data_IF_661131022976
#
_entry.id   IF_661131022976
#
_cell.length_a   1.000
_cell.length_b   1.000
_cell.length_c   1.000
_cell.angle_alpha   90.00
_cell.angle_beta   90.00
_cell.angle_gamma   90.00
#
_symmetry.space_group_name_H-M   'P 1'
#
loop_
_entity.id
_entity.type
_entity.pdbx_description
1 polymer ?
#
# COMPACT_ATOMS: atom_id res chain seq x y z
N UNK A 1 32.86 -1.07 -32.44
CA UNK A 1 31.80 -1.02 -31.34
C UNK A 1 32.10 -1.00 -30.42
N UNK A 2 32.33 0.16 -29.63
CA UNK A 2 32.96 0.12 -27.84
C UNK A 2 32.51 -0.53 -27.17
N UNK A 3 32.30 -1.48 -25.94
CA UNK A 3 31.30 -1.81 -25.62
C UNK A 3 30.43 -1.10 -23.83
N UNK A 4 31.44 0.47 -24.03
CA UNK A 4 31.66 0.61 -22.33
C UNK A 4 30.83 2.13 -22.61
N UNK A 5 29.89 2.74 -23.16
CA UNK A 5 29.30 4.11 -22.84
C UNK A 5 28.52 4.50 -21.68
N UNK A 6 28.99 4.80 -20.92
CA UNK A 6 28.50 5.26 -20.13
C UNK A 6 27.02 6.09 -19.67
N UNK A 7 26.72 6.60 -21.22
CA UNK A 7 25.49 7.14 -21.16
C UNK A 7 24.41 5.99 -21.30
N UNK A 8 24.85 4.84 -21.24
CA UNK A 8 24.06 3.59 -21.05
C UNK A 8 23.76 2.95 -19.87
N UNK A 9 24.30 3.30 -18.62
CA UNK A 9 24.22 2.96 -17.52
C UNK A 9 23.37 3.93 -17.08
N UNK A 10 21.78 3.20 -16.34
CA UNK A 10 20.86 3.73 -15.74
C UNK A 10 21.79 4.36 -14.87
N UNK A 11 21.32 5.73 -14.24
CA UNK A 11 21.81 6.00 -13.52
C UNK A 11 21.93 5.66 -11.67
N UNK A 12 22.76 5.88 -11.03
CA UNK A 12 22.49 4.65 -10.00
C UNK A 12 21.94 5.02 -8.98
N UNK A 13 21.19 4.36 -7.79
CA UNK A 13 20.08 5.19 -6.99
C UNK A 13 20.58 6.09 -6.42
N UNK A 14 19.93 7.61 -6.56
CA UNK A 14 20.67 8.51 -5.45
C UNK A 14 19.94 7.73 -3.78
N UNK A 15 21.29 8.02 -3.34
CA UNK A 15 20.94 7.44 -1.98
C UNK A 15 20.43 8.46 -1.10
N UNK A 16 20.13 9.99 -1.44
CA UNK A 16 19.45 10.56 -0.97
C UNK A 16 18.16 10.54 -0.99
N UNK A 17 17.67 10.26 -2.14
CA UNK A 17 16.26 9.66 -2.26
C UNK A 17 15.76 8.80 -1.76
N UNK A 18 16.58 7.78 -1.53
CA UNK A 18 16.21 6.65 -0.93
C UNK A 18 15.79 6.56 0.87
N UNK A 19 16.79 7.37 1.48
CA UNK A 19 16.62 7.79 2.53
C UNK A 19 15.11 8.43 3.17
N UNK A 20 14.91 9.72 1.94
CA UNK A 20 13.81 10.62 2.07
C UNK A 20 12.40 9.69 1.76
N UNK A 21 12.41 8.21 0.37
CA UNK A 21 11.02 7.43 1.02
C UNK A 21 11.12 6.79 2.05
N UNK A 22 12.26 6.40 2.30
CA UNK A 22 12.29 5.58 4.37
C UNK A 22 11.67 6.13 4.78
N UNK A 23 12.07 7.62 5.24
CA UNK A 23 10.96 8.45 6.26
C UNK A 23 10.07 9.00 6.11
N UNK A 24 9.63 8.66 4.60
CA UNK A 24 7.98 9.56 4.25
C UNK A 24 6.76 7.77 4.15
N UNK A 25 7.68 6.66 4.89
CA UNK A 25 6.88 5.89 4.48
C UNK A 25 5.99 5.82 5.76
N UNK A 26 5.79 5.95 7.41
CA UNK A 26 5.27 6.05 8.00
C UNK A 26 4.12 7.05 8.38
N UNK A 27 4.60 8.46 7.90
CA UNK A 27 3.62 9.88 7.89
C UNK A 27 2.53 9.51 6.68
N UNK A 28 2.63 8.85 5.44
CA UNK A 28 2.33 8.45 4.45
C UNK A 28 0.81 7.44 5.19
N UNK A 29 1.62 6.57 5.48
CA UNK A 29 0.81 4.95 6.14
C UNK A 29 -0.03 5.53 7.11
N UNK A 30 0.40 6.52 7.95
CA UNK A 30 -0.56 7.29 8.89
C UNK A 30 -1.65 7.69 8.54
N UNK A 31 -1.46 8.82 8.06
CA UNK A 31 -2.19 9.79 6.77
C UNK A 31 -3.43 8.91 6.11
N UNK A 32 -3.31 8.36 5.31
CA UNK A 32 -4.39 7.57 4.81
C UNK A 32 -4.97 6.63 5.70
N UNK A 33 -4.51 6.46 6.60
CA UNK A 33 -4.99 5.28 7.75
C UNK A 33 -6.26 6.55 8.87
N UNK A 34 -5.56 7.39 9.05
CA UNK A 34 -6.33 8.56 9.80
C UNK A 34 -7.20 8.84 9.06
N UNK A 35 -7.69 9.22 7.43
CA UNK A 35 -8.65 9.71 6.99
C UNK A 35 -9.78 8.37 6.80
N UNK A 36 -9.25 7.44 6.54
CA UNK A 36 -10.18 5.98 6.43
C UNK A 36 -10.45 5.74 7.58
N UNK A 37 -10.74 6.64 9.10
CA UNK A 37 -11.13 6.30 10.28
C UNK A 37 -12.47 7.13 10.15
N UNK A 38 -13.54 6.61 10.29
CA UNK A 38 -14.62 6.89 11.19
C UNK A 38 -15.37 6.79 12.65
N UNK A 39 -15.64 7.52 13.29
CA UNK A 39 -16.10 7.27 14.74
C UNK A 39 -17.84 6.05 14.45
N UNK A 40 -17.62 5.22 15.72
CA UNK A 40 -18.82 3.90 15.09
C UNK A 40 -19.77 4.34 16.54
N UNK A 41 -20.70 3.70 16.66
CA UNK A 41 -21.26 3.93 18.09
C UNK A 41 -20.89 2.83 19.11
N UNK A 42 -19.80 1.65 18.38
CA UNK A 42 -19.21 1.07 19.53
C UNK A 42 -17.87 0.98 19.34
N UNK A 43 -17.19 1.93 18.61
CA UNK A 43 -15.59 2.30 18.34
C UNK A 43 -15.31 2.91 17.21
N UNK A 44 -14.03 3.53 16.80
CA UNK A 44 -13.51 3.50 15.43
C UNK A 44 -13.65 2.69 14.39
N UNK A 45 -14.63 2.97 13.37
CA UNK A 45 -14.65 2.46 12.27
C UNK A 45 -13.53 2.51 11.26
N UNK A 46 -12.47 1.73 10.24
CA UNK A 46 -11.49 2.00 9.49
C UNK A 46 -12.22 1.31 8.09
N UNK A 47 -11.82 2.23 6.80
CA UNK A 47 -12.06 1.36 5.77
C UNK A 47 -11.31 0.13 5.06
N UNK A 48 -11.94 -0.82 4.97
CA UNK A 48 -11.30 -2.24 4.48
C UNK A 48 -9.92 -2.18 3.58
N UNK A 49 -10.21 -1.16 2.36
CA UNK A 49 -9.26 -0.70 1.79
C UNK A 49 -7.71 -0.20 2.44
N UNK A 50 -8.14 0.53 3.41
CA UNK A 50 -7.03 1.25 4.51
C UNK A 50 -6.34 0.04 5.32
N UNK A 51 -6.76 -0.93 5.70
CA UNK A 51 -6.30 -2.42 6.38
C UNK A 51 -5.94 -2.98 5.03
N UNK A 52 -6.04 -3.47 3.86
CA UNK A 52 -5.54 -3.54 2.99
C UNK A 52 -4.08 -3.39 2.50
N UNK A 53 -4.20 -1.33 3.00
CA UNK A 53 -2.78 -1.53 2.42
C UNK A 53 -1.74 -1.69 3.17
N UNK A 54 -2.48 -1.97 5.57
CA UNK A 54 -1.64 -2.17 6.24
C UNK A 54 -0.85 -3.69 5.45
N UNK A 55 -1.79 -4.55 5.31
CA UNK A 55 -0.85 -5.92 4.67
C UNK A 55 -0.27 -5.58 3.98
N UNK A 56 -0.64 -5.43 2.77
CA UNK A 56 0.53 -5.27 1.61
C UNK A 56 1.74 -4.57 1.74
N UNK A 57 1.65 -3.63 2.83
CA UNK A 57 3.02 -3.29 3.53
C UNK A 57 3.25 -4.26 4.05
N UNK A 58 3.22 -4.91 4.94
CA UNK A 58 3.68 -5.98 5.31
C UNK A 58 4.29 -7.13 4.36
N UNK A 59 3.47 -7.63 3.03
CA UNK A 59 3.94 -8.31 2.30
C UNK A 59 5.48 -7.53 1.91
N UNK A 60 5.52 -6.28 1.73
CA UNK A 60 6.78 -5.69 1.15
C UNK A 60 8.07 -5.60 1.90
N UNK A 61 7.73 -5.59 2.77
CA UNK A 61 8.64 -5.88 4.33
C UNK A 61 8.95 -7.22 4.10
N UNK A 62 8.13 -8.38 4.08
CA UNK A 62 8.73 -9.82 3.81
C UNK A 62 9.58 -10.37 2.29
N UNK A 63 9.17 -9.53 1.34
CA UNK A 63 9.92 -8.67 0.21
C UNK A 63 11.46 -8.67 0.51
N UNK A 64 11.52 -7.16 1.21
CA UNK A 64 12.41 -6.46 1.92
C UNK A 64 13.50 -7.04 2.87
N UNK A 65 13.15 -8.16 3.70
CA UNK A 65 13.25 -8.82 4.49
C UNK A 65 14.04 -10.09 3.64
N UNK A 66 13.52 -10.53 3.18
CA UNK A 66 14.18 -11.73 1.87
C UNK A 66 15.38 -11.68 1.38
N UNK A 67 15.18 -10.25 0.93
CA UNK A 67 16.04 -9.48 -0.06
C UNK A 67 17.17 -9.03 0.82
N UNK A 68 17.38 -8.55 1.47
CA UNK A 68 18.30 -7.95 2.58
C UNK A 68 19.09 -9.13 3.37
N UNK A 69 18.87 -10.54 3.29
CA UNK A 69 19.31 -11.45 3.67
C UNK A 69 19.99 -12.67 2.40
N UNK A 70 19.74 -12.07 1.12
CA UNK A 70 20.37 -12.25 -0.46
C UNK A 70 19.12 -13.81 -0.60
N UNK A 71 17.96 -13.55 -0.36
CA UNK A 71 17.41 -14.59 -0.89
C UNK A 71 16.50 -14.14 -1.75
N UNK A 72 16.33 -14.22 -2.75
CA UNK A 72 15.47 -14.35 -3.78
C UNK A 72 14.17 -14.61 -3.34
N UNK A 73 12.82 -13.20 -4.06
CA UNK A 73 11.51 -13.37 -3.56
C UNK A 73 11.13 -12.99 -4.39
N UNK A 74 9.76 -13.88 -4.63
CA UNK A 74 8.42 -12.86 -5.76
C UNK A 74 7.94 -11.77 -5.37
N UNK A 75 8.06 -10.90 -5.71
CA UNK A 75 7.05 -9.76 -4.73
C UNK A 75 5.19 -9.62 -5.42
N UNK A 76 5.19 -10.70 -6.57
CA UNK A 76 3.76 -10.95 -6.93
C UNK A 76 3.15 -12.08 -5.71
N UNK A 77 4.02 -12.88 -5.80
CA UNK A 77 3.75 -14.20 -4.48
C UNK A 77 3.85 -12.99 -2.86
N UNK A 78 4.18 -12.57 -2.60
CA UNK A 78 4.20 -11.47 -1.40
C UNK A 78 2.75 -10.68 -1.29
N UNK A 79 2.95 -9.99 -2.24
CA UNK A 79 1.87 -9.41 -2.26
C UNK A 79 0.51 -10.11 -2.38
N UNK A 80 0.21 -11.12 -2.86
CA UNK A 80 -0.51 -12.08 -3.05
C UNK A 80 -1.01 -12.31 -1.34
N UNK A 81 -0.06 -13.22 -1.44
CA UNK A 81 -0.22 -13.60 0.28
C UNK A 81 -0.52 -12.51 1.50
N UNK A 82 0.29 -11.88 1.14
CA UNK A 82 -0.25 -10.56 2.18
C UNK A 82 -1.97 -10.24 1.93
N UNK A 83 -2.76 -10.26 0.37
CA UNK A 83 -3.54 -9.71 0.49
C UNK A 83 -4.53 -11.07 0.86
N UNK A 84 -4.52 -12.56 0.68
CA UNK A 84 -4.90 -13.33 1.39
C UNK A 84 -5.18 -12.96 3.32
N UNK A 85 -4.43 -12.63 3.67
CA UNK A 85 -4.30 -11.84 4.80
C UNK A 85 -5.13 -11.47 5.65
N UNK A 86 -5.50 -10.56 4.39
CA UNK A 86 -6.15 -9.36 4.62
C UNK A 86 -7.47 -10.01 4.03
N UNK A 87 -7.66 -10.44 3.18
CA UNK A 87 -9.02 -11.40 3.23
C UNK A 87 -9.72 -12.33 4.17
N UNK A 88 -8.77 -12.85 4.82
CA UNK A 88 -8.87 -13.77 5.96
C UNK A 88 -9.31 -12.73 7.16
N UNK A 89 -8.64 -11.27 7.58
CA UNK A 89 -9.04 -10.51 8.39
C UNK A 89 -10.62 -10.18 8.18
N UNK A 90 -11.00 -10.18 6.70
CA UNK A 90 -12.74 -9.72 6.53
C UNK A 90 -13.16 -10.79 7.15
N UNK A 91 -13.32 -12.01 6.24
CA UNK A 91 -13.96 -13.16 5.97
C UNK A 91 -13.87 -14.49 6.94
N UNK A 92 -13.09 -14.29 7.84
CA UNK A 92 -12.70 -15.23 9.13
C UNK A 92 -11.64 -16.32 8.27
N UNK A 93 -11.84 -16.39 7.37
CA UNK A 93 -10.83 -17.53 6.44
C UNK A 93 -10.39 -17.36 4.80
N UNK A 94 -9.28 -17.95 5.01
CA UNK A 94 -8.70 -17.97 3.57
C UNK A 94 -9.88 -18.57 2.35
N UNK A 95 -9.46 -18.01 1.19
CA UNK A 95 -10.85 -18.12 -0.31
C UNK A 95 -10.26 -20.08 -0.03
N UNK A 96 -11.15 -20.73 -0.58
CA UNK A 96 -11.18 -22.13 -1.04
C UNK A 96 -9.95 -22.09 -2.21
N UNK A 97 -8.95 -23.41 -1.87
CA UNK A 97 -8.02 -23.48 -3.24
C UNK A 97 -6.95 -22.93 -2.42
N UNK A 98 -6.73 -21.57 -1.99
CA UNK A 98 -5.77 -20.85 -1.38
C UNK A 98 -4.62 -21.26 -0.42
N UNK A 99 -3.43 -21.57 -1.01
CA UNK A 99 -2.51 -21.25 0.30
C UNK A 99 -2.81 -20.73 1.57
N UNK A 100 -2.24 -21.16 2.55
CA UNK A 100 -2.19 -20.73 3.93
C UNK A 100 -0.94 -19.42 4.24
N UNK A 101 -0.88 -18.18 3.70
CA UNK A 101 0.04 -17.76 4.06
C UNK A 101 0.98 -17.55 5.26
N UNK A 102 2.11 -18.15 5.46
CA UNK A 102 2.66 -17.60 7.11
C UNK A 102 2.49 -17.04 7.71
N UNK A 103 2.28 -16.97 9.33
CA UNK A 103 1.85 -16.09 10.08
C UNK A 103 2.91 -15.15 10.48
N UNK A 104 2.15 -13.65 10.45
CA UNK A 104 3.08 -12.55 10.60
C UNK A 104 2.46 -12.18 12.00
N UNK A 105 3.41 -10.83 12.58
CA UNK A 105 3.07 -10.34 13.77
C UNK A 105 1.67 -9.09 13.38
N UNK A 106 1.40 -8.85 12.14
CA UNK A 106 0.71 -8.08 12.05
C UNK A 106 -0.61 -8.74 12.12
N UNK A 107 -0.54 -10.24 10.99
CA UNK A 107 -1.92 -10.73 11.25
C UNK A 107 -2.44 -10.71 12.87
N UNK A 108 -1.74 -11.33 13.55
CA UNK A 108 -2.51 -11.78 14.99
C UNK A 108 -2.61 -10.29 15.38
N UNK A 109 -1.93 -8.95 15.67
CA UNK A 109 -1.84 -8.03 16.05
C UNK A 109 -3.29 -7.38 15.53
N UNK A 110 -3.43 -7.29 14.12
CA UNK A 110 -4.89 -6.83 13.37
C UNK A 110 -6.25 -7.80 13.75
N UNK A 111 -5.85 -9.34 13.94
CA UNK A 111 -6.71 -10.30 14.17
C UNK A 111 -7.07 -9.64 16.01
N UNK A 112 -6.53 -9.40 16.47
CA UNK A 112 -7.21 -8.79 18.00
C UNK A 112 -7.87 -7.58 17.93
N UNK A 113 -7.00 -6.91 17.41
CA UNK A 113 -7.70 -5.84 17.35
C UNK A 113 -9.64 -5.36 16.98
N UNK A 114 -9.97 -6.63 15.71
CA UNK A 114 -11.07 -6.88 14.99
C UNK A 114 -11.96 -7.94 15.95
N UNK A 115 -11.11 -8.72 16.48
CA UNK A 115 -11.60 -10.17 16.32
C UNK A 115 -11.37 -10.69 17.92
N UNK A 116 -10.38 -9.82 18.11
CA UNK A 116 -10.19 -10.20 20.05
C UNK A 116 -11.55 -10.23 21.30
N UNK A 117 -11.38 -10.91 22.03
CA UNK A 117 -12.40 -10.72 23.08
C UNK A 117 -13.03 -9.01 23.41
N UNK A 118 -12.67 -8.54 23.32
CA UNK A 118 -12.71 -7.06 23.26
C UNK A 118 -12.33 -5.99 22.08
N UNK A 119 -12.89 -6.27 20.74
CA UNK A 119 -12.60 -5.46 19.73
C UNK A 119 -12.34 -4.10 20.10
N UNK A 120 -11.53 -3.35 19.46
CA UNK A 120 -11.13 -1.97 19.95
C UNK A 120 -11.29 -1.05 18.28
N UNK A 121 -11.37 -1.70 17.36
CA UNK A 121 -11.53 -1.33 15.84
C UNK A 121 -12.91 -2.01 14.83
N UNK A 122 -13.25 -1.87 14.39
CA UNK A 122 -14.25 -2.20 13.51
C UNK A 122 -14.12 -1.84 12.08
N UNK A 123 -14.45 -2.85 11.08
CA UNK A 123 -14.01 -2.33 9.68
C UNK A 123 -15.82 -1.66 9.16
N UNK A 124 -15.39 -0.48 8.46
CA UNK A 124 -16.68 -0.06 7.91
C UNK A 124 -17.43 -0.84 6.93
N UNK A 125 -18.69 -1.64 6.85
CA UNK A 125 -19.45 -2.08 6.19
C UNK A 125 -19.60 -1.94 4.70
N UNK A 126 -19.68 -2.94 4.25
CA UNK A 126 -19.46 -3.20 2.49
C UNK A 126 -18.76 -2.32 2.06
N UNK A 127 -17.18 -1.99 2.76
CA UNK A 127 -15.88 -1.62 2.17
C UNK A 127 -15.20 -2.65 1.89
N UNK A 128 -14.72 -2.45 0.98
CA UNK A 128 -13.44 -3.42 0.35
C UNK A 128 -14.21 -4.49 -0.66
N UNK A 129 -15.20 -4.43 -1.10
CA UNK A 129 -16.09 -5.85 -1.20
C UNK A 129 -15.71 -6.31 -2.55
N UNK A 130 -14.93 -5.21 -3.78
CA UNK A 130 -14.37 -5.52 -4.75
C UNK A 130 -12.87 -6.30 -4.38
N UNK A 131 -12.26 -5.93 -3.92
CA UNK A 131 -10.71 -6.08 -3.69
C UNK A 131 -11.64 -7.68 -2.58
N UNK A 132 -12.31 -7.89 -2.02
CA UNK A 132 -12.93 -9.30 -1.28
C UNK A 132 -12.96 -9.98 -2.54
N UNK A 133 -13.97 -9.73 -3.80
CA UNK A 133 -14.37 -10.73 -4.45
C UNK A 133 -13.39 -11.12 -5.53
N UNK A 134 -13.02 -9.93 -5.65
CA UNK A 134 -11.29 -10.29 -6.57
C UNK A 134 -10.61 -11.60 -6.30
N UNK A 135 -10.48 -11.89 -4.88
CA UNK A 135 -9.05 -12.87 -4.10
C UNK A 135 -10.16 -13.38 -3.94
N UNK A 136 -11.80 -13.89 -4.08
CA UNK A 136 -12.44 -14.91 -3.53
C UNK A 136 -12.68 -16.32 -4.21
N UNK A 137 -11.37 -16.74 -5.25
CA UNK A 137 -11.45 -17.99 -6.19
C UNK A 137 -9.95 -18.45 -5.70
N UNK A 138 -9.23 -17.29 -4.31
CA UNK A 138 -7.91 -17.45 -4.04
C UNK A 138 -7.26 -18.20 -5.57
N UNK A 139 -7.08 -17.82 -6.27
CA UNK A 139 -5.90 -17.90 -7.32
C UNK A 139 -5.25 -16.42 -7.65
N UNK A 140 -3.77 -17.05 -7.43
CA UNK A 140 -2.88 -15.78 -7.81
C UNK A 140 -2.96 -15.30 -9.20
N UNK A 141 -3.82 -13.59 -9.14
CA UNK A 141 -3.74 -12.99 -10.67
C UNK A 141 -2.46 -12.36 -11.12
N UNK A 142 -2.83 -11.91 -12.63
CA UNK A 142 -1.54 -11.66 -13.23
C UNK A 142 -1.88 -11.11 -14.36
N UNK A 143 -0.98 -9.65 -14.75
CA UNK A 143 -1.71 -8.54 -15.11
C UNK A 143 -2.29 -8.98 -16.34
N UNK A 144 -1.21 -10.16 -17.00
CA UNK A 144 -1.71 -10.87 -18.45
C UNK A 144 -3.24 -11.38 -18.33
N UNK A 145 -3.77 -11.75 -17.42
CA UNK A 145 -5.26 -12.28 -16.51
C UNK A 145 -5.44 -12.24 -15.10
N UNK A 146 -6.10 -10.53 -15.34
CA UNK A 146 -6.18 -9.87 -14.51
C UNK A 146 -7.75 -10.36 -13.30
N UNK A 147 -8.07 -10.17 -12.04
CA UNK A 147 -9.14 -11.09 -11.69
C UNK A 147 -10.38 -10.80 -12.01
N UNK A 148 -10.30 -9.29 -12.06
CA UNK A 148 -11.71 -8.47 -12.50
C UNK A 148 -11.38 -7.41 -13.46
N UNK A 149 -11.30 -8.09 -14.94
CA UNK A 149 -10.94 -7.08 -16.26
C UNK A 149 -11.57 -6.35 -16.10
N UNK A 150 -12.75 -6.35 -15.90
CA UNK A 150 -14.07 -5.30 -16.47
C UNK A 150 -14.02 -4.02 -15.17
N UNK A 151 -14.05 -4.60 -13.90
CA UNK A 151 -14.11 -3.71 -12.63
C UNK A 151 -12.94 -2.20 -12.79
N UNK A 152 -13.84 -0.93 -12.95
CA UNK A 152 -13.43 0.06 -13.33
C UNK A 152 -13.32 0.39 -11.90
N UNK A 153 -13.46 0.30 -10.48
CA UNK A 153 -13.89 0.82 -9.22
C UNK A 153 -12.16 1.34 -8.79
N UNK A 154 -12.15 2.42 -8.46
CA UNK A 154 -11.12 2.95 -8.33
C UNK A 154 -10.18 2.72 -6.16
N UNK A 155 -11.07 2.37 -5.90
CA UNK A 155 -10.86 1.53 -4.26
C UNK A 155 -9.53 1.09 -4.05
N UNK A 156 -9.00 0.57 -4.99
CA UNK A 156 -8.11 -0.36 -4.81
C UNK A 156 -6.81 0.24 -5.14
N UNK A 157 -6.92 1.29 -5.51
CA UNK A 157 -5.40 2.26 -5.64
C UNK A 157 -5.29 2.81 -4.59
N UNK A 158 -5.49 2.60 -3.49
CA UNK A 158 -5.60 3.01 -1.93
C UNK A 158 -4.20 2.40 -1.43
N UNK A 159 -4.40 1.10 -1.87
CA UNK A 159 -3.78 0.07 -1.14
C UNK A 159 -2.17 0.08 -1.77
N UNK A 160 -2.06 0.86 -2.95
CA UNK A 160 -0.80 1.08 -3.92
C UNK A 160 -0.10 1.95 -3.76
N UNK A 161 -0.41 2.47 -2.49
CA UNK A 161 0.70 4.32 -2.49
C UNK A 161 1.78 3.66 -1.43
N UNK A 162 1.49 2.69 -0.46
CA UNK A 162 3.18 2.18 -0.08
C UNK A 162 3.94 2.00 -1.07
N UNK A 163 3.31 1.22 -2.10
CA UNK A 163 4.45 1.07 -3.14
C UNK A 163 5.30 2.02 -3.77
N UNK A 164 4.62 3.05 -3.35
CA UNK A 164 5.64 4.26 -4.09
C UNK A 164 6.72 4.93 -3.26
N UNK A 165 7.36 4.32 -1.71
CA UNK A 165 8.13 4.59 -0.43
C UNK A 165 8.95 3.62 -0.71
N UNK A 166 8.81 2.51 -1.70
CA UNK A 166 9.84 1.54 -1.19
C UNK A 166 11.13 1.87 -2.04
N UNK A 167 12.25 1.98 -0.99
CA UNK A 167 13.40 2.51 -1.10
C UNK A 167 14.01 1.31 -1.96
N UNK A 168 15.84 1.59 -2.65
CA UNK A 168 16.87 0.44 -3.22
C UNK A 168 15.75 -0.28 -4.79
N UNK A 169 14.75 1.02 -5.43
CA UNK A 169 13.97 -0.30 -6.44
C UNK A 169 13.52 0.50 -7.57
N UNK A 170 13.96 0.38 -8.52
CA UNK A 170 14.10 1.05 -9.90
C UNK A 170 12.65 0.98 -10.28
N UNK A 171 12.45 2.41 -10.96
CA UNK A 171 10.84 3.23 -11.55
C UNK A 171 10.22 2.06 -12.02
N UNK A 172 10.92 1.25 -13.10
CA UNK A 172 10.68 0.32 -13.96
C UNK A 172 9.85 -0.64 -13.20
N UNK A 173 10.84 -1.13 -12.21
CA UNK A 173 10.73 -2.53 -11.64
C UNK A 173 9.25 -1.92 -10.46
N UNK A 174 9.32 -1.11 -9.72
CA UNK A 174 8.01 -0.97 -9.08
C UNK A 174 6.74 -0.70 -9.41
N UNK A 175 6.64 0.09 -11.17
CA UNK A 175 5.65 0.23 -11.17
C UNK A 175 5.13 -1.18 -12.28
N UNK A 176 6.33 -2.23 -12.47
CA UNK A 176 5.27 -3.99 -12.99
C UNK A 176 5.06 -4.41 -11.61
N UNK A 177 5.40 -3.86 -9.76
CA UNK A 177 5.01 -4.36 -8.79
C UNK A 177 3.46 -4.06 -8.61
N UNK A 178 3.14 -2.73 -9.36
CA UNK A 178 2.26 -1.67 -9.37
C UNK A 178 1.19 -2.53 -9.86
N UNK A 179 1.11 -3.28 -11.18
CA UNK A 179 0.63 -3.35 -12.10
C UNK A 179 0.41 -4.93 -11.57
N UNK A 180 1.25 -5.60 -10.81
CA UNK A 180 0.82 -7.06 -10.50
C UNK A 180 0.24 -7.34 -9.28
N UNK A 181 0.59 -6.17 -8.60
CA UNK A 181 -0.67 -5.65 -6.93
C UNK A 181 -1.96 -5.44 -7.54
N UNK A 182 -1.98 -4.32 -8.75
CA UNK A 182 -3.61 -4.13 -8.69
C UNK A 182 -4.36 -5.79 -9.42
N UNK A 183 -3.79 -6.19 -10.59
CA UNK A 183 -4.35 -7.54 -11.26
C UNK A 183 -4.78 -8.31 -9.89
N UNK A 184 -3.79 -8.12 -8.86
CA UNK A 184 -4.74 -9.36 -7.93
C UNK A 184 -6.51 -9.43 -7.38
N UNK A 185 -6.85 -8.12 -7.80
CA UNK A 185 -8.08 -7.49 -7.81
C UNK A 185 -8.93 -6.87 -8.73
N UNK A 186 -8.05 -5.69 -9.34
CA UNK A 186 -8.96 -5.23 -10.34
C UNK A 186 -7.75 -5.48 -11.68
N UNK A 187 -8.59 -5.48 -12.96
CA UNK A 187 -7.69 -5.69 -14.64
C UNK A 187 -8.07 -4.14 -15.21
N UNK A 188 -8.80 -3.27 -15.20
CA UNK A 188 -9.43 -2.12 -15.80
C UNK A 188 -8.20 -1.84 -16.49
N UNK A 189 -8.18 -1.44 -17.37
CA UNK A 189 -6.65 -0.60 -18.19
C UNK A 189 -6.84 0.23 -17.69
N UNK A 190 -7.98 1.09 -17.44
CA UNK A 190 -7.64 2.84 -16.90
C UNK A 190 -7.28 2.52 -15.65
N UNK A 191 -7.56 1.67 -14.42
CA UNK A 191 -6.67 1.44 -13.24
C UNK A 191 -5.55 1.34 -13.25
N UNK A 192 -5.23 0.58 -14.11
CA UNK A 192 -3.34 0.66 -14.57
C UNK A 192 -2.79 1.61 -14.80
N UNK A 193 -3.33 2.25 -15.85
CA UNK A 193 -2.76 4.06 -16.00
C UNK A 193 -2.96 4.61 -14.64
N UNK A 194 -3.91 5.10 -14.32
CA UNK A 194 -4.29 5.67 -13.00
C UNK A 194 -3.24 5.23 -11.54
N UNK A 195 -3.09 3.88 -11.76
CA UNK A 195 -1.91 3.55 -10.88
C UNK A 195 -0.94 3.89 -10.90
N UNK A 196 -0.20 3.53 -12.27
CA UNK A 196 1.09 4.41 -13.05
C UNK A 196 1.30 5.33 -12.31
N UNK A 197 0.71 6.37 -12.68
CA UNK A 197 0.47 8.19 -12.35
C UNK A 197 0.15 8.42 -11.24
N UNK A 198 -0.16 7.63 -10.10
CA UNK A 198 -0.63 7.71 -8.79
C UNK A 198 0.79 6.97 -8.13
N UNK A 199 1.32 6.32 -8.18
CA UNK A 199 2.49 5.72 -7.79
C UNK A 199 3.78 6.72 -8.09
N UNK A 200 3.74 7.10 -9.49
CA UNK A 200 5.28 7.98 -9.77
C UNK A 200 4.95 9.06 -8.98
N UNK A 201 3.51 9.74 -8.89
CA UNK A 201 3.55 11.37 -7.91
C UNK A 201 3.98 11.16 -6.84
N UNK A 202 3.60 9.88 -5.88
CA UNK A 202 3.54 9.94 -5.00
C UNK A 202 5.16 9.46 -4.72
N UNK A 203 5.72 9.07 -5.45
CA UNK A 203 7.01 9.20 -5.59
C UNK A 203 7.76 9.92 -6.00
N UNK A 204 7.53 10.60 -6.90
CA UNK A 204 8.22 11.86 -7.30
C UNK A 204 8.32 13.28 -6.23
N UNK A 205 6.93 12.89 -5.21
CA UNK A 205 7.15 13.85 -4.27
C UNK A 205 7.98 13.44 -2.93
N UNK A 206 7.75 12.36 -2.45
CA UNK A 206 8.56 11.42 -1.47
C UNK A 206 9.95 11.45 -2.26
N UNK A 207 10.69 11.53 -2.88
CA UNK A 207 12.18 11.64 -3.23
C UNK A 207 12.49 13.24 -3.07
N UNK A 208 11.31 14.00 -2.60
CA UNK A 208 12.23 15.66 -2.69
C UNK A 208 12.55 15.91 -1.44
N UNK A 209 13.08 16.76 -0.89
CA UNK A 209 13.16 17.14 0.62
C UNK A 209 12.40 18.55 1.08
N UNK A 210 12.12 19.06 -0.14
CA UNK A 210 11.08 20.33 0.56
C UNK A 210 10.34 20.16 -0.77
N UNK A 211 8.92 19.70 -1.36
CA UNK A 211 8.33 19.81 -2.12
C UNK A 211 7.51 21.37 -2.45
N UNK A 212 7.86 21.74 -3.20
CA UNK A 212 7.84 23.27 -3.33
C UNK A 212 5.82 23.35 -3.16
N UNK A 213 5.11 24.41 -2.85
CA UNK A 213 3.73 24.55 -2.67
C UNK A 213 2.81 23.76 -4.21
N UNK A 214 3.76 24.45 -5.28
CA UNK A 214 2.88 24.39 -6.05
C UNK A 214 3.25 22.78 -7.23
N UNK A 215 4.25 21.72 -6.45
CA UNK A 215 4.00 20.51 -6.85
C UNK A 215 2.97 19.32 -6.05
N UNK A 216 2.84 20.36 -4.67
CA UNK A 216 1.69 19.53 -3.84
C UNK A 216 0.61 19.71 -4.37
N UNK A 217 0.21 20.72 -4.74
CA UNK A 217 -1.00 21.33 -5.51
C UNK A 217 -1.13 20.66 -7.00
N UNK A 218 -0.15 20.42 -7.84
CA UNK A 218 -0.30 19.64 -9.20
C UNK A 218 -0.76 18.27 -8.68
N UNK A 219 0.17 17.17 -7.42
CA UNK A 219 -0.29 16.56 -7.68
C UNK A 219 -1.64 16.07 -6.83
N UNK A 220 -2.27 16.56 -5.97
CA UNK A 220 -3.24 16.82 -5.36
C UNK A 220 -4.66 16.90 -6.54
N UNK A 221 -4.26 17.83 -7.52
CA UNK A 221 -5.09 18.30 -8.49
C UNK A 221 -5.61 16.50 -9.76
N UNK A 222 -4.24 15.80 -9.75
CA UNK A 222 -4.02 14.90 -10.42
C UNK A 222 -4.27 13.36 -9.57
N UNK A 223 -4.19 13.57 -8.27
CA UNK A 223 -4.88 12.59 -7.19
C UNK A 223 -6.38 13.10 -7.10
N UNK A 224 -6.76 13.99 -6.95
CA UNK A 224 -8.49 13.94 -7.41
C UNK A 224 -9.01 13.45 -8.53
N UNK A 225 -8.74 13.88 -9.83
CA UNK A 225 -8.75 13.22 -11.21
C UNK A 225 -8.90 11.61 -11.30
N UNK A 226 -7.96 10.99 -10.50
CA UNK A 226 -7.79 9.41 -10.63
C UNK A 226 -8.87 9.30 -9.84
N UNK A 227 -9.29 9.83 -8.69
CA UNK A 227 -10.25 9.70 -7.80
C UNK A 227 -11.23 9.85 -7.82
N UNK A 228 -11.86 10.45 -8.97
CA UNK A 228 -12.76 10.82 -9.04
C UNK A 228 -13.94 9.85 -8.98
N UNK A 229 -14.04 8.75 -9.23
CA UNK A 229 -15.17 7.36 -8.87
C UNK A 229 -15.25 6.79 -7.71
N UNK A 230 -14.08 7.19 -7.10
CA UNK A 230 -13.99 6.43 -5.61
C UNK A 230 -15.02 7.22 -4.70
N UNK A 231 -15.26 6.05 -3.76
CA UNK A 231 -16.15 6.58 -2.24
C UNK A 231 -15.31 7.76 -1.76
N UNK A 232 -16.05 8.38 -0.94
CA UNK A 232 -15.46 9.99 0.04
C UNK A 232 -14.19 9.39 0.33
N UNK A 233 -14.71 8.45 1.13
CA UNK A 233 -13.33 7.76 2.14
C UNK A 233 -11.84 7.54 1.52
N UNK A 234 -12.15 6.65 0.58
CA UNK A 234 -10.96 6.33 -0.44
C UNK A 234 -10.61 7.41 -0.79
N UNK A 235 -11.33 8.08 -1.53
CA UNK A 235 -11.15 9.62 -2.22
C UNK A 235 -9.76 10.23 -0.96
N UNK A 236 -10.56 10.74 0.42
CA UNK A 236 -9.99 11.14 1.30
C UNK A 236 -8.43 10.91 1.67
N UNK A 237 -8.50 9.42 1.85
CA UNK A 237 -7.37 8.49 2.03
C UNK A 237 -5.98 8.81 1.23
N UNK A 238 -6.51 9.18 0.13
CA UNK A 238 -5.39 9.36 -1.07
C UNK A 238 -4.74 10.50 -0.92
N UNK A 239 -5.95 11.66 -0.84
CA UNK A 239 -5.36 13.10 -0.46
C UNK A 239 -4.88 12.83 0.54
N UNK A 240 -4.66 12.98 1.49
CA UNK A 240 -4.16 12.58 2.90
C UNK A 240 -2.64 12.23 2.59
N UNK A 241 -2.82 10.88 1.88
CA UNK A 241 -1.36 10.47 1.86
C UNK A 241 -0.67 11.29 0.94
N UNK A 242 -0.82 11.93 -0.55
CA UNK A 242 -0.28 12.39 -1.08
C UNK A 242 0.00 13.86 -0.30
N UNK A 243 -0.35 14.84 0.64
CA UNK A 243 0.26 15.46 1.43
C UNK A 243 1.08 15.22 2.43
N UNK A 244 0.80 14.05 2.68
CA UNK A 244 2.38 13.60 3.60
C UNK A 244 3.28 13.09 2.97
N UNK A 245 3.29 12.63 2.11
CA UNK A 245 4.51 12.16 1.04
C UNK A 245 4.81 13.94 0.33
N UNK A 246 3.74 14.81 0.44
CA UNK A 246 4.78 16.17 0.23
C UNK A 246 5.53 16.81 1.35
N UNK A 247 5.22 16.13 2.71
CA UNK A 247 5.75 16.28 4.16
C UNK A 247 5.08 17.60 4.47
N UNK A 248 3.64 17.42 4.57
CA UNK A 248 2.89 18.18 4.50
C UNK A 248 1.95 17.29 5.38
N UNK A 249 1.72 17.56 7.10
CA UNK A 249 0.47 17.09 7.88
C UNK A 249 -0.59 17.41 7.72
N UNK A 250 -0.90 16.16 7.44
CA UNK A 250 -2.83 16.39 6.70
C UNK A 250 -3.74 16.45 8.13
N UNK A 251 -4.88 16.94 7.82
CA UNK A 251 -5.80 17.27 9.03
C UNK A 251 -6.48 16.04 8.70
N UNK A 252 -6.44 15.16 9.51
CA UNK A 252 -7.01 13.75 9.55
C UNK A 252 -7.13 13.06 11.19
N UNK A 253 -8.03 12.04 11.34
CA UNK A 253 -8.46 11.94 12.76
C UNK A 253 -7.30 10.95 13.51
N UNK A 254 -6.93 10.99 14.52
CA UNK A 254 -5.70 10.15 15.16
C UNK A 254 -6.03 9.02 15.29
N UNK A 255 -4.84 8.36 14.93
CA UNK A 255 -5.49 7.01 15.30
C UNK A 255 -5.42 6.14 16.28
N UNK A 256 -6.22 4.95 16.90
CA UNK A 256 -6.38 4.63 18.15
C UNK A 256 -5.45 4.05 18.57
N UNK A 257 -4.86 4.43 20.07
CA UNK A 257 -3.68 4.03 20.07
C UNK A 257 -3.86 2.53 20.24
N UNK A 258 -4.28 1.78 20.13
CA UNK A 258 -3.77 0.52 20.28
C UNK A 258 -3.66 -0.11 18.90
N UNK A 259 -4.04 0.55 17.68
CA UNK A 259 -3.74 0.39 16.49
C UNK A 259 -2.40 1.32 15.71
N UNK A 260 -2.19 2.40 16.74
CA UNK A 260 -0.63 2.78 16.44
C UNK A 260 0.43 2.26 16.55
N UNK A 261 0.12 1.94 17.98
CA UNK A 261 0.64 0.63 18.82
C UNK A 261 1.25 -0.53 18.25
N UNK A 262 0.50 -0.79 17.07
CA UNK A 262 0.33 -2.17 16.44
C UNK A 262 1.72 -2.03 15.38
N UNK A 263 0.81 -0.78 14.54
CA UNK A 263 1.76 -0.67 13.29
C UNK A 263 2.80 -0.29 13.60
N UNK A 264 3.33 0.17 15.00
CA UNK A 264 4.99 0.62 14.97
C UNK A 264 5.57 -0.32 15.48
N UNK A 265 4.61 -1.29 16.16
CA UNK A 265 5.76 -2.38 16.36
C UNK A 265 5.80 -3.68 15.46
N UNK A 266 4.57 -4.11 14.62
CA UNK A 266 4.56 -5.16 13.92
C UNK A 266 4.93 -4.63 12.30
N UNK A 267 5.14 -3.45 11.96
CA UNK A 267 5.55 -2.48 10.51
C UNK A 267 6.39 -1.15 10.35
N UNK A 268 6.04 -0.56 11.43
CA UNK A 268 7.10 0.83 11.11
C UNK A 268 8.31 0.48 11.61
N UNK A 269 8.39 -0.07 13.09
CA UNK A 269 10.27 -0.61 13.38
C UNK A 269 10.88 -1.74 12.73
N UNK A 270 9.77 -2.66 11.98
CA UNK A 270 10.77 -3.48 11.40
C UNK A 270 11.24 -2.92 10.23
N UNK A 271 9.86 -2.19 9.51
CA UNK A 271 10.25 -1.53 8.34
C UNK A 271 11.93 -0.73 8.40
N UNK A 272 11.96 0.38 9.23
CA UNK A 272 13.27 1.21 9.62
C UNK A 272 14.35 0.26 9.55
N UNK A 273 14.04 -0.99 9.82
CA UNK A 273 15.07 -1.87 10.20
C UNK A 273 15.65 -2.39 9.37
N UNK A 274 14.84 -3.16 8.22
CA UNK A 274 15.26 -3.58 7.19
C UNK A 274 15.74 -2.45 6.01
N UNK A 275 15.16 -1.53 5.58
CA UNK A 275 15.30 -0.42 5.05
C UNK A 275 16.58 0.63 5.54
N UNK A 276 17.40 0.22 6.15
CA UNK A 276 18.35 0.95 7.05
C UNK A 276 19.42 0.49 6.26
N UNK A 277 20.44 1.63 6.05
CA UNK A 277 21.38 1.48 5.34
C UNK A 277 22.33 0.18 5.54
N UNK A 278 22.92 -0.49 5.09
CA UNK A 278 24.08 -1.87 5.46
C UNK A 278 25.47 -1.23 5.49
#
# INVERSE_FOLDING_TARGET
MTPDDPSLRPPAPDGFSDARLITRFAPVLRAGLGAALAAGDSGPRLHAEALHQVCLADGLLELLDWTRQGVAADPLACLWLASLRWHRLLTGSFPEGAPEPPARATDRALAELLNGRSPTLALMPDSGEVSRRGLATGEMAYPSSPAQPECADPSGLLRLVPLALVPYVEDSMLLRWTEQALALTQGHPRLHADAARLVATVRGLGAQEEPGPAAVRAALAQARDIMTDADEVTAAAVLAQVRAAGGQQPDVTALPDELEATLQAALLTPWQRVTAPV
#
